data_IF_204095941125
#
_entry.id   IF_204095941125
#
_cell.length_a   1.000
_cell.length_b   1.000
_cell.length_c   1.000
_cell.angle_alpha   90.00
_cell.angle_beta   90.00
_cell.angle_gamma   90.00
#
_symmetry.space_group_name_H-M   'P 1'
#
loop_
_entity.id
_entity.type
_entity.pdbx_description
1 polymer ?
#
# COMPACT_ATOMS: atom_id res chain seq x y z
N UNK A 1 -16.54 -23.04 -5.92
CA UNK A 1 -16.21 -21.76 -4.71
C UNK A 1 -16.83 -20.67 -5.24
N UNK A 2 -17.70 -20.02 -4.76
CA UNK A 2 -18.25 -18.90 -5.53
C UNK A 2 -17.36 -17.79 -5.70
N UNK A 3 -17.48 -16.82 -6.81
CA UNK A 3 -16.88 -15.92 -6.97
C UNK A 3 -17.50 -13.93 -7.13
N UNK A 4 -17.32 -13.90 -6.13
CA UNK A 4 -17.93 -12.41 -5.83
C UNK A 4 -18.19 -11.73 -7.03
N UNK A 5 -17.69 -11.47 -7.77
CA UNK A 5 -18.08 -10.96 -8.91
C UNK A 5 -19.20 -11.36 -9.51
N UNK A 6 -19.63 -12.30 -9.23
CA UNK A 6 -20.91 -12.89 -9.78
C UNK A 6 -22.05 -12.65 -8.85
N UNK A 7 -22.12 -11.91 -7.81
CA UNK A 7 -22.95 -12.29 -6.93
C UNK A 7 -23.51 -10.90 -6.80
N UNK A 8 -25.02 -11.10 -6.17
CA UNK A 8 -26.24 -9.47 -6.47
C UNK A 8 -26.14 -8.98 -5.01
N UNK A 9 -26.36 -7.60 -4.97
CA UNK A 9 -26.14 -6.96 -3.55
C UNK A 9 -26.75 -7.61 -2.56
N UNK A 10 -26.67 -8.08 -1.58
CA UNK A 10 -27.39 -8.79 0.02
C UNK A 10 -26.48 -9.27 0.48
N UNK A 11 -27.16 -10.28 1.52
CA UNK A 11 -26.34 -11.04 2.44
C UNK A 11 -26.33 -12.16 1.61
N UNK A 12 -25.03 -12.70 1.66
CA UNK A 12 -24.74 -13.87 0.87
C UNK A 12 -24.08 -14.56 2.34
N UNK A 13 -24.60 -15.99 1.84
CA UNK A 13 -24.43 -17.64 3.06
C UNK A 13 -22.94 -18.31 1.94
N UNK A 14 -22.80 -17.74 0.57
CA UNK A 14 -22.06 -18.53 -0.08
C UNK A 14 -20.47 -18.50 0.82
N UNK A 15 -19.30 -19.15 0.22
CA UNK A 15 -18.30 -19.61 0.96
C UNK A 15 -17.25 -19.30 -0.22
N UNK A 16 -16.29 -18.23 -0.02
CA UNK A 16 -15.29 -18.01 -0.89
C UNK A 16 -14.28 -18.01 -0.26
N UNK A 17 -13.11 -18.31 -1.09
CA UNK A 17 -11.56 -18.33 -0.55
C UNK A 17 -10.61 -17.31 -1.21
N UNK A 18 -9.92 -16.28 -0.33
CA UNK A 18 -9.24 -15.44 -0.89
C UNK A 18 -8.23 -15.38 0.53
N UNK A 19 -6.92 -14.91 -0.34
CA UNK A 19 -5.76 -14.10 0.33
C UNK A 19 -5.96 -12.68 0.78
N UNK A 20 -6.06 -12.26 1.89
CA UNK A 20 -5.86 -10.89 2.36
C UNK A 20 -4.29 -10.44 2.01
N UNK A 21 -4.44 -9.31 1.29
CA UNK A 21 -3.11 -8.44 0.87
C UNK A 21 -2.75 -7.54 1.53
N UNK A 22 -3.75 -6.69 1.94
CA UNK A 22 -4.01 -5.55 2.41
C UNK A 22 -4.58 -5.60 3.55
N UNK A 23 -4.30 -4.54 4.92
CA UNK A 23 -4.90 -4.29 6.00
C UNK A 23 -4.56 -3.18 6.16
N UNK A 24 -5.73 -2.39 6.43
CA UNK A 24 -5.60 -0.32 6.91
C UNK A 24 -6.78 0.07 7.46
N UNK A 25 -6.79 1.04 8.54
CA UNK A 25 -7.79 1.75 8.96
C UNK A 25 -8.15 3.21 8.33
N UNK A 26 -9.07 3.64 8.04
CA UNK A 26 -9.83 4.54 7.27
C UNK A 26 -10.28 5.43 8.46
N UNK A 27 -10.85 6.08 8.17
CA UNK A 27 -11.67 7.14 9.39
C UNK A 27 -12.44 7.87 8.78
N UNK A 28 -13.68 8.32 8.58
CA UNK A 28 -14.82 9.15 7.93
C UNK A 28 -13.85 11.01 8.68
N UNK A 29 -14.28 11.67 7.98
CA UNK A 29 -14.03 12.90 8.34
C UNK A 29 -15.31 13.56 8.81
N UNK A 30 -16.55 12.89 8.81
CA UNK A 30 -17.76 13.64 9.24
C UNK A 30 -17.90 13.01 10.81
N UNK A 31 -17.29 11.68 10.81
CA UNK A 31 -17.50 11.38 12.72
C UNK A 31 -15.89 10.66 13.17
N UNK A 32 -15.36 10.70 14.50
CA UNK A 32 -14.85 10.51 14.58
C UNK A 32 -15.31 8.73 15.04
N UNK A 33 -16.27 8.38 15.35
CA UNK A 33 -16.82 7.25 15.54
C UNK A 33 -17.16 6.26 14.33
N UNK A 34 -16.65 6.59 12.55
CA UNK A 34 -17.11 6.25 11.32
C UNK A 34 -15.57 5.52 11.11
N UNK A 35 -14.87 4.80 11.85
CA UNK A 35 -13.87 4.34 11.74
C UNK A 35 -13.65 2.59 10.98
N UNK A 36 -13.46 2.73 10.08
CA UNK A 36 -13.54 1.28 9.43
C UNK A 36 -12.19 0.63 9.23
N UNK A 37 -12.30 -0.85 9.59
CA UNK A 37 -11.12 -1.62 8.81
C UNK A 37 -11.20 -1.74 7.56
N UNK A 38 -10.53 -1.76 6.68
CA UNK A 38 -10.54 -2.11 5.19
C UNK A 38 -9.48 -3.24 4.86
N UNK A 39 -9.74 -4.01 3.96
CA UNK A 39 -9.14 -4.98 3.59
C UNK A 39 -9.25 -5.31 1.97
N UNK A 40 -7.86 -5.27 1.18
CA UNK A 40 -7.58 -5.82 0.35
C UNK A 40 -8.10 -7.51 -0.34
N UNK A 41 -8.67 -8.11 -0.72
CA UNK A 41 -8.44 -9.74 -0.75
C UNK A 41 -8.54 -10.21 -2.34
N UNK A 42 -7.73 -11.04 -2.60
CA UNK A 42 -8.05 -11.52 -4.04
C UNK A 42 -8.05 -13.17 -3.81
N UNK A 43 -8.68 -13.21 -4.84
CA UNK A 43 -9.28 -15.05 -4.91
C UNK A 43 -8.09 -15.69 -6.01
N UNK A 44 -8.60 -17.00 -7.02
CA UNK A 44 -8.05 -17.89 -7.63
C UNK A 44 -7.69 -17.61 -8.55
N UNK A 45 -8.91 -16.53 -9.18
CA UNK A 45 -8.95 -16.12 -10.76
C UNK A 45 -8.21 -14.81 -10.55
N UNK A 46 -7.45 -14.22 -9.53
CA UNK A 46 -7.10 -12.93 -9.89
C UNK A 46 -7.69 -11.67 -9.87
N UNK A 47 -9.39 -12.00 -9.07
CA UNK A 47 -10.07 -10.68 -8.94
C UNK A 47 -9.55 -10.23 -7.71
N UNK A 48 -10.16 -8.87 -7.52
CA UNK A 48 -9.35 -7.85 -6.72
C UNK A 48 -10.88 -7.91 -6.18
N UNK A 49 -11.05 -8.11 -4.53
CA UNK A 49 -12.45 -7.04 -3.42
C UNK A 49 -11.52 -6.24 -3.05
N UNK A 50 -12.26 -4.94 -2.34
CA UNK A 50 -12.71 -4.31 -1.35
C UNK A 50 -13.55 -4.61 -0.15
N UNK A 51 -12.81 -5.67 0.90
CA UNK A 51 -13.72 -5.53 2.15
C UNK A 51 -13.52 -4.38 2.77
N UNK A 52 -14.88 -4.28 3.85
CA UNK A 52 -14.92 -3.66 5.03
C UNK A 52 -15.50 -3.66 6.43
N UNK A 53 -14.87 -3.91 7.46
CA UNK A 53 -15.74 -4.23 8.67
C UNK A 53 -15.61 -2.78 9.62
N UNK A 54 -17.04 -2.79 10.55
CA UNK A 54 -17.01 -1.75 11.35
C UNK A 54 -15.84 -1.76 12.60
N UNK A 55 -15.71 -0.84 13.34
CA UNK A 55 -14.76 -0.95 13.97
C UNK A 55 -15.20 -1.83 15.42
N UNK A 56 -16.65 -1.65 15.52
CA UNK A 56 -17.26 -3.12 16.58
C UNK A 56 -16.57 -4.49 16.46
N UNK A 57 -16.49 -4.73 15.37
CA UNK A 57 -15.82 -6.52 15.21
C UNK A 57 -14.51 -6.21 14.65
N UNK A 58 -13.77 -5.37 15.16
CA UNK A 58 -12.42 -5.15 14.75
C UNK A 58 -11.50 -6.46 16.04
N UNK A 59 -11.97 -6.49 17.50
CA UNK A 59 -11.52 -7.45 17.96
C UNK A 59 -11.45 -8.43 18.06
N UNK A 60 -12.42 -8.86 17.14
CA UNK A 60 -13.15 -10.21 17.37
C UNK A 60 -12.49 -10.59 15.60
N UNK A 61 -12.65 -9.93 14.66
CA UNK A 61 -11.43 -10.14 13.10
C UNK A 61 -10.08 -9.96 13.32
N UNK A 62 -9.58 -9.16 13.56
CA UNK A 62 -8.22 -9.07 13.56
C UNK A 62 -7.59 -10.23 13.87
N UNK A 63 -7.53 -10.51 14.88
CA UNK A 63 -6.81 -11.26 15.61
C UNK A 63 -6.52 -12.54 14.94
N UNK A 64 -7.94 -12.88 13.85
CA UNK A 64 -8.08 -14.42 13.25
C UNK A 64 -7.67 -13.81 11.78
N UNK A 65 -7.03 -12.66 11.69
CA UNK A 65 -6.31 -12.72 10.07
C UNK A 65 -4.91 -11.70 10.05
N UNK A 66 -3.97 -12.12 9.39
CA UNK A 66 -2.83 -11.59 8.95
C UNK A 66 -2.76 -11.33 7.36
N UNK A 67 -1.98 -10.68 6.98
CA UNK A 67 -1.51 -10.35 5.43
C UNK A 67 -0.98 -11.24 5.13
N UNK A 68 -1.38 -11.63 3.76
CA UNK A 68 -0.31 -12.61 2.73
C UNK A 68 -1.05 -14.08 2.91
N UNK A 69 -1.70 -14.03 4.13
CA UNK A 69 -2.49 -15.52 4.31
C UNK A 69 -3.80 -15.70 3.42
N UNK A 70 -4.03 -17.04 3.47
CA UNK A 70 -5.43 -17.38 2.81
C UNK A 70 -6.31 -18.01 3.62
N UNK A 71 -7.71 -17.34 3.11
CA UNK A 71 -9.10 -17.51 4.52
C UNK A 71 -10.02 -18.23 3.32
N UNK A 72 -10.98 -18.90 4.26
CA UNK A 72 -12.26 -18.91 3.69
C UNK A 72 -12.99 -17.89 4.54
N UNK A 73 -13.64 -17.46 3.52
CA UNK A 73 -14.77 -16.28 4.57
C UNK A 73 -16.32 -16.86 4.18
N UNK A 74 -16.91 -16.98 5.23
CA UNK A 74 -18.77 -17.51 4.95
C UNK A 74 -19.61 -15.91 5.35
N UNK A 75 -20.53 -16.08 5.25
CA UNK A 75 -21.54 -15.08 6.10
C UNK A 75 -21.55 -13.69 5.70
N UNK A 76 -21.01 -13.02 4.35
CA UNK A 76 -20.93 -11.59 4.08
C UNK A 76 -22.34 -10.88 3.55
N UNK A 77 -21.47 -9.78 3.16
CA UNK A 77 -22.73 -8.66 2.60
C UNK A 77 -22.48 -8.32 1.13
N UNK A 78 -22.66 -8.31 0.61
CA UNK A 78 -22.29 -6.92 -0.60
C UNK A 78 -22.93 -6.02 -0.79
N UNK A 79 -22.33 -4.68 -0.83
CA UNK A 79 -23.07 -3.64 -1.10
C UNK A 79 -22.82 -2.71 -1.99
N UNK A 80 -22.88 -1.53 -2.75
CA UNK A 80 -22.28 -0.39 -3.71
C UNK A 80 -21.13 0.16 -2.80
N UNK A 81 -20.27 0.18 -4.08
CA UNK A 81 -19.25 1.15 -2.89
C UNK A 81 -19.36 2.41 -2.94
N UNK A 82 -18.78 2.92 -2.05
CA UNK A 82 -18.78 4.01 -1.40
C UNK A 82 -17.57 5.00 -2.95
N UNK A 83 -18.53 6.12 -2.93
CA UNK A 83 -17.39 6.87 -4.27
C UNK A 83 -16.46 7.37 -3.61
N UNK A 84 -15.54 7.21 -2.62
CA UNK A 84 -14.83 8.42 -2.49
C UNK A 84 -13.52 7.55 -1.79
N UNK A 85 -12.20 7.70 -1.82
CA UNK A 85 -10.96 6.84 -1.85
C UNK A 85 -10.88 5.21 -1.81
N UNK A 86 -11.67 5.07 -2.82
CA UNK A 86 -11.53 3.35 -3.38
C UNK A 86 -10.23 2.74 -3.67
N UNK A 87 -10.15 2.01 -2.46
CA UNK A 87 -8.72 1.63 -2.81
C UNK A 87 -8.31 0.87 -3.79
N UNK A 88 -9.51 0.52 -4.69
CA UNK A 88 -9.28 -0.49 -5.98
C UNK A 88 -10.57 0.07 -6.60
N UNK A 89 -10.47 -0.11 -8.36
CA UNK A 89 -11.87 0.03 -9.22
C UNK A 89 -12.76 -0.84 -9.35
N UNK A 90 -14.10 -0.81 -8.39
CA UNK A 90 -15.26 -1.38 -8.05
C UNK A 90 -16.30 -0.57 -7.95
N UNK A 91 -17.54 -0.98 -8.08
CA UNK A 91 -18.80 -0.92 -7.67
C UNK A 91 -19.54 -1.43 -6.78
N UNK A 92 -18.97 -2.52 -5.93
CA UNK A 92 -19.27 -3.29 -5.26
C UNK A 92 -17.70 -2.89 -3.70
N UNK A 93 -18.63 -3.17 -2.80
CA UNK A 93 -17.80 -3.52 -1.37
C UNK A 93 -18.51 -4.72 -0.57
N UNK A 94 -17.45 -5.59 0.27
CA UNK A 94 -17.80 -6.85 0.54
C UNK A 94 -17.90 -6.32 2.30
N UNK A 95 -19.03 -6.57 3.40
CA UNK A 95 -19.36 -5.84 4.55
C UNK A 95 -19.45 -7.41 4.93
N UNK A 96 -18.13 -7.17 6.32
CA UNK A 96 -17.56 -8.18 7.08
C UNK A 96 -18.71 -7.85 8.28
N UNK A 97 -19.31 -8.81 8.78
CA UNK A 97 -19.97 -8.34 9.94
C UNK A 97 -20.06 -9.60 11.03
N UNK A 98 -20.76 -9.20 12.40
CA UNK A 98 -21.31 -9.88 13.15
C UNK A 98 -21.25 -11.44 13.35
N UNK A 99 -22.00 -11.89 11.48
CA UNK A 99 -22.63 -12.89 11.45
C UNK A 99 -20.85 -13.42 10.21
N UNK A 100 -19.96 -13.19 9.97
CA UNK A 100 -19.51 -13.20 9.41
C UNK A 100 -18.41 -14.09 10.00
N UNK A 101 -17.95 -15.30 9.46
CA UNK A 101 -16.73 -16.34 10.21
C UNK A 101 -15.72 -16.03 9.11
N UNK A 102 -14.16 -16.15 9.46
CA UNK A 102 -12.98 -16.38 9.07
C UNK A 102 -12.38 -17.65 9.34
N UNK A 103 -11.88 -18.03 8.74
CA UNK A 103 -10.76 -19.48 8.62
C UNK A 103 -9.64 -19.31 8.20
N UNK A 104 -8.59 -19.51 8.67
CA UNK A 104 -7.54 -20.06 8.23
C UNK A 104 -7.47 -21.22 7.28
N UNK A 105 -6.93 -21.12 5.95
CA UNK A 105 -6.99 -22.20 4.82
C UNK A 105 -4.97 -21.63 4.52
N UNK A 106 -4.73 -23.09 4.68
CA UNK A 106 -3.39 -23.85 4.92
C UNK A 106 -3.14 -24.60 3.57
N UNK A 107 -3.97 -24.67 2.42
CA UNK A 107 -4.03 -25.66 1.62
C UNK A 107 -3.03 -24.99 0.72
N UNK A 108 -2.33 -25.40 -0.49
CA UNK A 108 -1.08 -25.03 -1.60
C UNK A 108 -1.93 -24.21 -2.65
N UNK A 109 -2.79 -23.07 -2.55
CA UNK A 109 -3.36 -23.06 -3.22
C UNK A 109 -2.39 -21.93 -3.93
N UNK A 110 -2.34 -21.70 -5.10
CA UNK A 110 -1.95 -20.65 -6.17
C UNK A 110 -2.54 -19.51 -6.28
N UNK A 111 -2.95 -18.88 -5.17
CA UNK A 111 -3.79 -17.67 -5.26
C UNK A 111 -2.29 -16.67 -5.02
N UNK A 112 -2.63 -15.99 -6.00
CA UNK A 112 -1.11 -14.67 -6.04
C UNK A 112 -0.85 -14.38 -4.84
N UNK A 113 0.48 -14.07 -4.75
CA UNK A 113 1.00 -13.00 -3.07
C UNK A 113 0.42 -11.86 -3.37
N UNK A 114 0.64 -11.05 -4.27
CA UNK A 114 0.34 -9.57 -4.53
C UNK A 114 -0.42 -9.44 -5.94
N UNK A 115 -1.23 -8.40 -6.03
CA UNK A 115 -2.11 -8.05 -7.12
C UNK A 115 -1.85 -6.39 -6.98
N UNK A 116 -1.70 -5.68 -7.99
CA UNK A 116 -1.79 -4.21 -7.87
C UNK A 116 -2.15 -3.33 -9.31
N UNK A 117 -3.39 -2.42 -8.88
CA UNK A 117 -3.84 -1.85 -10.18
C UNK A 117 -2.93 -0.78 -10.55
N UNK A 118 -2.10 -0.95 -10.94
CA UNK A 118 -1.06 -0.02 -11.34
C UNK A 118 -1.43 1.16 -12.75
N UNK A 119 -1.36 2.16 -12.34
CA UNK A 119 -1.60 3.28 -13.52
C UNK A 119 -0.50 4.09 -14.15
N UNK A 120 -1.20 4.14 -15.60
CA UNK A 120 -0.16 4.55 -16.29
C UNK A 120 -0.34 6.28 -16.18
N UNK A 121 0.33 7.32 -16.60
CA UNK A 121 0.78 8.64 -16.14
C UNK A 121 -0.46 9.49 -16.59
N UNK A 122 -1.07 8.54 -17.91
CA UNK A 122 -2.60 9.29 -18.31
C UNK A 122 -3.48 9.08 -17.58
N UNK A 123 -3.50 7.93 -16.74
CA UNK A 123 -4.47 7.51 -15.85
C UNK A 123 -3.86 8.46 -14.63
N UNK A 124 -3.16 8.93 -14.48
CA UNK A 124 -2.40 10.11 -12.91
C UNK A 124 -3.56 11.28 -13.30
N UNK A 125 -2.54 11.74 -14.99
CA UNK A 125 -3.52 12.88 -15.40
C UNK A 125 -5.15 13.25 -15.29
N UNK A 126 -5.49 11.94 -15.43
CA UNK A 126 -7.08 12.26 -15.16
C UNK A 126 -7.96 11.88 -13.71
N UNK A 127 -6.83 11.52 -12.86
CA UNK A 127 -7.57 11.53 -12.12
C UNK A 127 -6.85 12.60 -10.44
N UNK A 128 -5.98 13.49 -11.62
CA UNK A 128 -5.51 14.72 -10.69
C UNK A 128 -6.83 15.37 -10.37
N UNK A 129 -6.57 15.89 -8.50
CA UNK A 129 -7.42 16.47 -7.96
C UNK A 129 -9.09 16.12 -7.76
N UNK A 130 -9.10 14.78 -8.44
CA UNK A 130 -10.11 13.60 -7.60
C UNK A 130 -9.78 12.79 -6.82
N UNK A 131 -11.07 12.52 -6.21
CA UNK A 131 -10.17 11.30 -5.22
C UNK A 131 -11.64 10.53 -4.56
N UNK A 132 -11.69 10.34 -6.09
CA UNK A 132 -12.82 8.63 -6.38
C UNK A 132 -12.00 7.74 -6.08
N UNK A 133 -10.97 7.32 -6.78
CA UNK A 133 -9.97 6.05 -6.79
C UNK A 133 -8.58 6.34 -6.34
N UNK A 134 -8.44 5.69 -5.24
CA UNK A 134 -6.25 5.25 -4.95
C UNK A 134 -5.87 4.72 -6.78
N UNK A 135 -4.46 5.58 -6.40
CA UNK A 135 -3.76 5.00 -7.96
C UNK A 135 -2.25 4.00 -6.81
N UNK A 136 -2.44 3.32 -8.14
CA UNK A 136 -1.20 2.48 -7.15
C UNK A 136 0.28 2.09 -8.89
N UNK A 137 1.19 2.69 -8.37
CA UNK A 137 2.46 3.41 -9.31
C UNK A 137 3.92 2.11 -8.99
N UNK A 138 4.32 2.16 -10.39
CA UNK A 138 5.58 1.20 -9.96
C UNK A 138 6.65 2.29 -10.54
N UNK A 139 7.99 1.96 -10.26
CA UNK A 139 9.03 2.65 -10.89
C UNK A 139 10.46 2.05 -10.11
N UNK A 140 11.56 2.16 -10.87
CA UNK A 140 13.02 2.42 -10.11
C UNK A 140 12.94 3.70 -9.29
N UNK A 141 13.61 3.69 -7.70
CA UNK A 141 13.91 5.15 -7.03
C UNK A 141 15.09 5.44 -7.68
N UNK A 142 15.31 6.40 -8.16
CA UNK A 142 16.17 7.45 -8.86
C UNK A 142 16.49 8.47 -7.86
N UNK A 143 15.74 8.95 -7.33
CA UNK A 143 15.70 9.77 -6.42
C UNK A 143 15.15 10.01 -4.78
N UNK A 144 15.80 9.62 -3.99
CA UNK A 144 15.77 10.53 -2.48
C UNK A 144 16.35 11.53 -1.83
N UNK A 145 14.74 12.63 -1.64
CA UNK A 145 15.34 14.22 -0.97
C UNK A 145 15.93 14.16 0.09
N UNK A 146 15.95 15.42 0.17
CA UNK A 146 16.22 15.17 1.87
C UNK A 146 15.50 15.27 2.78
N UNK A 147 15.10 14.98 3.82
CA UNK A 147 13.96 14.98 5.15
C UNK A 147 13.99 16.63 5.25
N UNK A 148 12.77 17.14 4.91
CA UNK A 148 12.59 18.24 5.30
C UNK A 148 11.72 18.68 6.59
N UNK A 149 11.92 19.68 7.61
CA UNK A 149 10.74 19.72 8.93
C UNK A 149 10.38 21.14 8.76
N UNK A 150 9.09 20.91 8.37
CA UNK A 150 7.95 21.54 8.24
C UNK A 150 7.39 22.21 9.81
N UNK A 151 7.60 23.25 10.33
CA UNK A 151 6.96 23.88 11.88
C UNK A 151 7.46 23.00 12.60
N UNK A 152 8.71 22.70 12.97
CA UNK A 152 9.87 21.59 13.94
C UNK A 152 9.13 20.08 13.70
N UNK A 153 7.71 20.07 13.82
CA UNK A 153 7.42 18.36 13.73
C UNK A 153 6.56 17.51 13.00
N UNK A 154 6.60 18.83 11.04
CA UNK A 154 5.96 17.68 10.47
C UNK A 154 7.52 17.05 9.41
N UNK A 155 7.34 16.37 9.29
CA UNK A 155 8.57 15.31 8.39
C UNK A 155 8.08 15.24 6.95
N UNK A 156 8.69 15.89 6.33
CA UNK A 156 8.64 15.07 4.62
C UNK A 156 10.08 14.56 3.77
N UNK A 157 9.72 14.26 2.99
CA UNK A 157 10.40 13.12 2.41
C UNK A 157 9.85 12.92 0.64
N UNK A 158 10.66 13.61 -0.38
CA UNK A 158 10.46 13.90 -1.60
C UNK A 158 11.15 12.60 -1.91
N UNK A 159 10.62 11.44 -3.01
CA UNK A 159 10.84 10.28 -3.34
C UNK A 159 10.65 10.59 -5.03
N UNK A 160 11.39 10.15 -6.10
CA UNK A 160 11.16 9.90 -7.68
C UNK A 160 11.15 8.73 -8.17
N UNK A 161 10.39 8.24 -8.63
CA UNK A 161 10.45 7.31 -9.65
C UNK A 161 10.25 6.92 -10.84
N UNK A 162 11.21 6.73 -11.54
CA UNK A 162 10.96 6.13 -13.18
C UNK A 162 10.27 5.40 -13.43
N UNK A 163 9.71 4.82 -14.57
CA UNK A 163 8.92 3.40 -15.54
C UNK A 163 9.79 3.91 -17.02
N UNK A 164 9.53 2.84 -17.78
CA UNK A 164 9.98 3.47 -18.97
C UNK A 164 9.36 4.65 -19.49
N UNK A 165 8.59 5.51 -18.97
CA UNK A 165 8.39 6.72 -20.05
C UNK A 165 9.19 7.63 -19.68
N UNK A 166 10.24 7.22 -18.71
CA UNK A 166 11.26 8.15 -17.85
C UNK A 166 10.72 9.25 -17.10
N UNK A 167 9.21 9.47 -17.44
CA UNK A 167 9.18 11.19 -16.67
C UNK A 167 8.92 10.55 -15.19
N UNK A 168 9.60 11.57 -14.39
CA UNK A 168 10.05 11.32 -13.54
C UNK A 168 8.34 11.70 -12.11
N UNK A 169 8.05 10.52 -11.38
CA UNK A 169 6.69 10.50 -10.68
C UNK A 169 7.29 11.16 -9.32
N UNK A 170 6.57 12.20 -8.84
CA UNK A 170 6.97 12.41 -7.54
C UNK A 170 6.20 12.29 -6.59
N UNK A 171 6.86 11.35 -5.51
CA UNK A 171 5.88 11.17 -3.98
C UNK A 171 6.83 11.55 -2.65
N UNK A 172 5.19 12.28 -2.46
CA UNK A 172 5.85 13.19 -1.22
C UNK A 172 5.72 12.22 0.15
N UNK A 173 6.63 11.86 1.08
CA UNK A 173 6.13 11.41 2.45
C UNK A 173 5.78 11.97 3.27
N UNK A 174 5.26 11.92 4.23
CA UNK A 174 4.57 12.43 5.45
C UNK A 174 5.23 11.75 6.70
N UNK A 175 5.69 12.68 7.66
CA UNK A 175 5.73 11.58 8.91
C UNK A 175 6.15 10.76 9.30
N UNK A 176 5.80 9.55 10.03
CA UNK A 176 5.73 8.15 10.19
C UNK A 176 6.17 7.36 8.88
N UNK A 177 5.45 8.19 7.57
CA UNK A 177 5.88 7.14 6.19
C UNK A 177 7.33 7.84 5.47
N UNK A 178 7.43 8.59 6.02
CA UNK A 178 8.74 9.30 5.28
C UNK A 178 10.13 8.69 6.22
N UNK A 179 10.00 8.71 7.62
CA UNK A 179 10.64 8.14 8.63
C UNK A 179 10.81 6.50 8.66
N UNK A 180 9.60 5.62 8.33
CA UNK A 180 10.03 4.18 8.07
C UNK A 180 10.47 3.75 6.74
N UNK A 181 10.13 5.11 5.76
CA UNK A 181 10.61 4.46 4.22
C UNK A 181 11.85 4.84 4.33
N UNK A 182 12.95 5.71 4.94
CA UNK A 182 14.57 5.40 5.26
C UNK A 182 15.07 4.71 6.04
N UNK A 183 14.07 3.47 7.06
CA UNK A 183 14.84 2.69 7.95
C UNK A 183 14.22 1.34 6.60
N UNK A 184 13.74 1.35 6.03
CA UNK A 184 13.30 0.34 4.72
C UNK A 184 14.39 0.21 3.61
N UNK A 185 14.56 1.49 3.52
CA UNK A 185 15.22 1.99 2.61
C UNK A 185 16.72 1.49 2.80
N UNK A 186 16.86 1.55 4.05
CA UNK A 186 18.78 1.33 4.41
C UNK A 186 18.37 -0.11 4.30
N UNK A 187 17.17 -1.44 4.83
CA UNK A 187 17.71 -2.13 4.52
C UNK A 187 17.70 -2.90 3.33
N UNK A 188 16.65 -2.68 2.47
CA UNK A 188 16.62 -3.02 0.73
C UNK A 188 17.46 -2.70 0.07
N UNK A 189 18.67 -2.00 0.59
CA UNK A 189 19.25 -1.05 -0.78
C UNK A 189 19.75 -1.82 -1.54
N UNK A 190 19.91 -1.44 -2.61
CA UNK A 190 20.67 -1.93 -3.92
C UNK A 190 20.52 -1.38 -4.95
N UNK A 191 21.10 -2.05 -6.14
CA UNK A 191 21.32 -1.17 -7.12
C UNK A 191 19.59 -1.30 -7.95
N UNK A 192 19.32 -0.73 -8.78
CA UNK A 192 17.92 -0.35 -9.28
C UNK A 192 16.26 -0.92 -8.12
N UNK A 193 16.31 -0.33 -7.03
CA UNK A 193 15.09 -0.57 -6.03
C UNK A 193 13.82 -0.55 -6.81
N UNK A 194 12.96 -1.35 -7.01
CA UNK A 194 12.20 -1.49 -7.79
C UNK A 194 11.17 -1.46 -6.71
N UNK A 195 10.07 -0.07 -6.54
CA UNK A 195 9.00 -0.23 -5.35
C UNK A 195 8.05 0.06 -6.28
N UNK A 196 6.74 -0.77 -5.87
CA UNK A 196 5.35 -0.63 -5.86
C UNK A 196 4.90 0.07 -4.67
N UNK A 197 4.44 1.31 -5.03
CA UNK A 197 3.90 2.04 -4.18
C UNK A 197 2.29 2.16 -4.23
N UNK A 198 1.07 1.49 -3.59
CA UNK A 198 -0.23 1.62 -3.61
C UNK A 198 -0.94 2.58 -2.69
N UNK A 199 -2.31 2.67 -3.30
CA UNK A 199 -3.82 3.59 -2.43
C UNK A 199 -2.82 4.90 -2.32
N UNK A 200 -2.34 5.43 -3.42
CA UNK A 200 -2.17 6.86 -3.52
C UNK A 200 -3.38 8.01 -3.85
N UNK A 201 -2.68 9.43 -3.56
CA UNK A 201 -3.60 10.06 -4.01
C UNK A 201 -2.95 11.24 -4.96
N UNK A 202 -3.58 11.38 -5.70
CA UNK A 202 -2.86 12.08 -7.32
C UNK A 202 -3.38 13.86 -6.81
N UNK A 203 -2.26 14.71 -6.82
CA UNK A 203 -2.29 15.65 -6.25
C UNK A 203 -1.65 16.97 -7.24
N UNK A 204 -2.14 18.24 -7.52
CA UNK A 204 -1.41 19.01 -8.15
C UNK A 204 -1.23 20.26 -7.53
N UNK A 205 0.48 20.48 -7.77
CA UNK A 205 1.31 21.23 -6.38
C UNK A 205 1.89 21.92 -7.32
N UNK A 206 1.48 23.52 -7.67
CA UNK A 206 2.16 24.61 -8.39
C UNK A 206 2.05 24.05 -9.67
N UNK A 207 1.63 23.12 -10.10
CA UNK A 207 1.27 23.19 -11.62
C UNK A 207 1.86 21.33 -11.81
N UNK A 208 2.51 21.17 -11.06
CA UNK A 208 3.09 20.02 -11.30
C UNK A 208 2.20 18.00 -10.56
N UNK A 209 2.42 17.82 -10.98
CA UNK A 209 1.84 16.40 -10.46
C UNK A 209 2.28 15.42 -9.40
N UNK A 210 1.53 15.68 -8.50
CA UNK A 210 2.66 14.60 -7.47
C UNK A 210 1.38 13.83 -6.33
N UNK A 211 2.06 12.51 -6.09
CA UNK A 211 1.27 11.82 -5.70
C UNK A 211 1.67 11.72 -3.93
N UNK A 212 0.73 12.09 -3.10
CA UNK A 212 0.16 11.81 -1.44
C UNK A 212 -0.16 10.43 -0.94
N UNK A 213 0.64 10.00 -0.09
CA UNK A 213 -0.16 8.90 0.77
C UNK A 213 -1.27 9.28 1.21
N UNK A 214 -2.27 8.43 1.64
CA UNK A 214 -3.30 8.27 2.57
C UNK A 214 -3.44 7.27 3.34
N UNK A 215 -4.64 6.84 4.54
CA UNK A 215 -3.95 5.45 5.03
C UNK A 215 -4.17 4.38 4.98
N UNK A 216 -4.58 4.16 3.38
CA UNK A 216 -4.43 2.87 2.84
C UNK A 216 -2.65 2.59 1.75
N UNK A 217 -2.12 3.45 2.16
CA UNK A 217 -0.59 3.66 1.13
C UNK A 217 -0.03 2.43 1.90
N UNK A 218 0.35 1.66 0.82
CA UNK A 218 1.66 0.55 1.31
C UNK A 218 2.46 0.53 0.14
N UNK A 219 3.92 0.25 1.01
CA UNK A 219 5.22 0.63 -0.11
C UNK A 219 5.70 -0.93 0.12
N UNK A 220 5.82 -1.36 -0.73
CA UNK A 220 6.72 -2.51 -1.68
C UNK A 220 8.32 -2.71 -1.78
N UNK A 221 9.08 -2.92 -1.29
CA UNK A 221 10.54 -3.00 -2.06
C UNK A 221 10.68 -3.98 -2.80
N UNK A 222 11.19 -4.36 -3.61
CA UNK A 222 11.64 -5.34 -4.89
C UNK A 222 10.58 -6.53 -4.64
N UNK A 223 8.89 -5.95 -5.03
CA UNK A 223 7.73 -7.22 -5.06
C UNK A 223 8.59 -8.00 -5.77
N UNK A 224 8.83 -9.50 -5.60
CA UNK A 224 8.31 -10.22 -6.62
C UNK A 224 6.62 -10.49 -7.50
N UNK A 225 6.54 -9.58 -8.33
CA UNK A 225 5.59 -9.74 -9.16
C UNK A 225 5.62 -9.33 -10.46
N UNK A 226 4.80 -10.59 -11.09
CA UNK A 226 5.07 -10.85 -12.67
C UNK A 226 4.99 -9.61 -13.54
N UNK A 227 4.36 -8.92 -14.01
CA UNK A 227 4.30 -7.81 -14.40
C UNK A 227 5.07 -6.50 -14.92
N UNK A 228 5.82 -6.38 -13.46
CA UNK A 228 6.91 -5.40 -13.29
C UNK A 228 8.69 -6.27 -12.79
N UNK A 229 8.73 -7.59 -12.83
CA UNK A 229 9.77 -8.66 -12.39
C UNK A 229 10.86 -7.95 -13.53
N UNK A 230 11.09 -7.60 -14.50
CA UNK A 230 12.28 -7.63 -15.23
C UNK A 230 12.34 -5.89 -15.40
N UNK A 231 11.64 -4.84 -14.70
CA UNK A 231 11.55 -3.11 -15.05
C UNK A 231 12.96 -2.70 -14.52
N UNK A 232 13.38 -2.96 -13.19
CA UNK A 232 14.45 -2.81 -12.50
C UNK A 232 15.68 -2.67 -13.64
N UNK A 233 16.08 -4.28 -14.30
CA UNK A 233 16.83 -4.47 -15.49
C UNK A 233 16.59 -3.62 -17.01
N UNK A 234 15.51 -3.45 -17.27
CA UNK A 234 15.01 -3.06 -18.40
C UNK A 234 15.65 -1.49 -17.91
N UNK A 235 15.53 -0.84 -17.18
CA UNK A 235 15.56 0.77 -16.94
C UNK A 235 17.24 0.56 -17.08
N UNK A 236 17.75 0.05 -15.98
CA UNK A 236 19.52 -0.20 -15.87
C UNK A 236 20.35 -0.49 -17.13
N UNK A 237 19.72 -1.43 -17.93
CA UNK A 237 20.18 -1.66 -19.48
C UNK A 237 20.16 -0.29 -20.39
N UNK A 238 19.00 0.72 -19.91
CA UNK A 238 18.94 1.05 -21.17
C UNK A 238 19.12 3.00 -20.84
N UNK A 239 19.55 3.01 -19.49
CA UNK A 239 19.48 4.66 -18.68
C UNK A 239 20.32 4.05 -17.42
N UNK A 240 20.89 3.27 -17.43
CA UNK A 240 22.32 2.66 -16.34
C UNK A 240 21.58 2.72 -14.84
N UNK A 241 22.63 2.29 -14.06
CA UNK A 241 22.32 1.84 -12.53
C UNK A 241 22.02 2.58 -11.68
N UNK A 242 21.16 2.79 -10.91
CA UNK A 242 20.59 3.48 -9.97
C UNK A 242 20.56 3.09 -8.44
N UNK A 243 21.56 4.03 -7.66
CA UNK A 243 21.96 3.28 -6.28
C UNK A 243 21.71 4.67 -5.29
N UNK A 244 20.02 4.59 -5.05
CA UNK A 244 19.81 5.65 -3.79
C UNK A 244 20.22 5.90 -2.33
N UNK A 245 20.90 7.49 -2.09
CA UNK A 245 21.41 7.28 -0.89
C UNK A 245 20.39 8.03 -0.02
N UNK A 246 20.22 7.73 1.14
CA UNK A 246 19.17 8.70 1.79
C UNK A 246 20.23 10.42 2.15
N UNK A 247 19.99 11.20 1.68
CA UNK A 247 20.65 12.60 2.02
C UNK A 247 21.01 12.73 3.70
N UNK A 248 22.40 12.86 4.11
CA UNK A 248 22.11 13.23 5.50
C UNK A 248 21.68 12.30 6.95
N UNK A 249 21.58 11.25 6.71
CA UNK A 249 21.53 9.92 6.96
C UNK A 249 22.89 9.35 7.14
N UNK A 250 23.79 9.50 8.19
CA UNK A 250 25.08 8.86 8.27
C UNK A 250 25.09 7.38 8.77
N UNK A 251 25.85 6.74 7.89
CA UNK A 251 25.24 5.35 7.45
C UNK A 251 25.98 4.88 9.63
N UNK A 252 25.32 3.71 9.71
CA UNK A 252 24.88 3.28 11.09
C UNK A 252 26.12 2.94 11.73
N UNK A 253 27.41 2.20 10.47
CA UNK A 253 28.87 2.14 11.13
C UNK A 253 29.63 3.31 10.92
N UNK A 254 29.48 4.69 10.71
CA UNK A 254 29.60 5.62 10.51
C UNK A 254 28.86 6.59 11.87
N UNK A 255 27.33 6.06 12.20
CA UNK A 255 27.15 6.76 14.06
C UNK A 255 27.51 5.98 15.13
N UNK A 256 28.64 4.43 14.98
CA UNK A 256 29.14 3.76 15.52
C UNK A 256 30.73 4.53 16.08
N UNK A 257 31.31 5.21 14.51
CA UNK A 257 32.49 5.49 14.88
C UNK A 257 32.07 6.96 15.72
N UNK A 258 31.37 7.73 15.44
CA UNK A 258 31.14 9.20 15.93
C UNK A 258 30.71 8.94 17.36
N UNK A 259 30.52 7.73 17.85
CA UNK A 259 30.16 7.64 19.17
C UNK A 259 28.33 8.38 19.06
N UNK A 260 27.38 8.62 18.52
CA UNK A 260 26.27 9.10 18.27
C UNK A 260 24.97 7.36 18.32
N UNK A 261 24.95 7.41 20.01
CA UNK A 261 24.39 6.29 20.82
C UNK A 261 23.54 5.32 19.96
N UNK A 262 23.54 3.93 20.75
CA UNK A 262 22.60 2.38 20.31
C UNK A 262 21.10 2.79 20.40
N UNK A 263 20.10 2.56 20.36
CA UNK A 263 19.16 2.33 20.84
C UNK A 263 18.40 1.37 21.59
N UNK A 264 19.34 0.81 22.52
CA UNK A 264 19.13 -0.06 23.40
C UNK A 264 19.55 0.55 24.50
N UNK A 265 19.06 1.30 25.51
CA UNK A 265 19.28 1.46 26.51
C UNK A 265 17.79 1.45 27.52
N UNK A 266 17.10 0.01 27.39
CA UNK A 266 16.26 0.06 28.54
C UNK A 266 16.59 -0.82 29.22
N UNK A 267 17.19 -0.69 30.48
CA UNK A 267 16.92 -1.62 31.99
C UNK A 267 17.25 -0.75 32.88
N UNK A 268 16.43 -0.35 34.11
CA UNK A 268 17.30 -0.08 35.32
C UNK A 268 16.54 0.86 36.18
N UNK A 269 14.95 1.20 36.23
CA UNK A 269 14.70 1.20 37.99
C UNK A 269 13.49 1.26 38.15
#
# INVERSE_FOLDING_TARGET
MDNITSLRHGTHNAKIKVRLIRVWDSFSLRSHYDMMTNFILIDAKNNMYWAVTDVTERERLLPLVCEGLIYYITNFKIVPAQSYLKPIDTSTTVVLDKNTEIRGCFDGSSIPRFKFSLCSVETLKCRTGTTETLSDVCGVLVKVGTMEHQNSDIKRLDIYLIDQSLIPLKISLWDKRATIFTVYLELYRQKNVVLVITGLLVKKVRGTICLSPTPATSIHFNPRYEPIHNLGDHIAGTYGEFICRIPGLIDYQTRQLLGEVSPYSIAGN
#
